data_IF_554375781463
#
_entry.id   IF_554375781463
#
_cell.length_a   1.000
_cell.length_b   1.000
_cell.length_c   1.000
_cell.angle_alpha   90.00
_cell.angle_beta   90.00
_cell.angle_gamma   90.00
#
_symmetry.space_group_name_H-M   'P 1'
#
loop_
_entity.id
_entity.type
_entity.pdbx_description
1 polymer ?
#
# COMPACT_ATOMS: atom_id res chain seq x y z
N UNK A 1 -1.09 -2.83 15.89
CA UNK A 1 -1.52 -4.33 14.88
C UNK A 1 -0.59 -4.21 13.75
N UNK A 2 -0.17 -5.26 13.36
CA UNK A 2 0.77 -5.33 11.63
C UNK A 2 0.12 -5.36 10.08
N UNK A 3 0.02 -4.53 9.58
CA UNK A 3 -0.50 -4.48 8.26
C UNK A 3 0.66 -4.48 7.17
N UNK A 4 0.26 -6.00 6.46
CA UNK A 4 1.34 -6.17 4.98
C UNK A 4 0.72 -5.58 3.91
N UNK A 5 1.48 -4.48 2.86
CA UNK A 5 0.83 -4.16 2.19
C UNK A 5 2.09 -4.01 0.85
N UNK A 6 1.12 -5.05 -0.24
CA UNK A 6 2.09 -5.06 -1.50
C UNK A 6 1.95 -4.05 -2.34
N UNK A 7 3.18 -3.49 -2.22
CA UNK A 7 2.99 -2.51 -3.22
C UNK A 7 3.52 -2.99 -4.82
N UNK A 8 2.89 -2.64 -5.70
CA UNK A 8 3.26 -3.00 -6.92
C UNK A 8 3.05 -1.81 -8.17
N UNK A 9 4.14 -1.83 -9.55
CA UNK A 9 4.06 -0.62 -10.19
C UNK A 9 3.71 -1.15 -11.49
N UNK A 10 2.94 -1.16 -12.25
CA UNK A 10 2.48 -1.71 -13.93
C UNK A 10 2.81 -0.81 -14.54
N UNK A 11 4.34 -0.17 -14.46
CA UNK A 11 4.56 1.28 -15.32
C UNK A 11 4.34 1.92 -15.36
N UNK A 12 3.63 2.85 -15.20
CA UNK A 12 2.58 3.49 -15.30
C UNK A 12 1.79 4.30 -14.12
N UNK A 13 1.10 3.53 -13.39
CA UNK A 13 1.00 3.67 -12.19
C UNK A 13 1.09 2.74 -10.42
N UNK A 14 1.44 3.22 -9.63
CA UNK A 14 1.09 2.46 -8.56
C UNK A 14 -0.16 1.42 -7.57
N UNK A 15 -0.12 0.46 -7.65
CA UNK A 15 -0.83 -0.07 -6.67
C UNK A 15 -1.11 -0.40 -5.12
N UNK A 16 -1.27 -0.69 -4.43
CA UNK A 16 -1.30 -1.31 -3.15
C UNK A 16 -2.41 -2.06 -2.79
N UNK A 17 -1.64 -3.47 -2.18
CA UNK A 17 -3.32 -4.48 -1.98
C UNK A 17 -2.64 -4.84 0.01
N UNK A 18 -3.34 -5.45 0.20
CA UNK A 18 -3.18 -6.36 1.57
C UNK A 18 -3.53 -7.46 1.17
N UNK A 19 -3.11 -8.12 2.49
CA UNK A 19 -3.34 -9.76 2.48
C UNK A 19 -4.53 -9.33 3.87
N UNK A 20 -4.37 -8.68 4.74
CA UNK A 20 -5.10 -8.62 6.01
C UNK A 20 -6.29 -7.90 5.93
N UNK A 21 -6.56 -6.84 4.75
CA UNK A 21 -7.47 -6.02 4.25
C UNK A 21 -8.10 -6.28 3.33
N UNK A 22 -9.19 -7.19 3.05
CA UNK A 22 -10.43 -7.83 2.43
C UNK A 22 -10.58 -7.13 1.46
N UNK A 23 -11.05 -7.14 0.07
CA UNK A 23 -11.27 -6.28 -0.66
C UNK A 23 -10.51 -5.14 -0.89
N UNK A 24 -9.41 -4.82 0.07
CA UNK A 24 -8.87 -3.36 -0.28
C UNK A 24 -8.33 -3.07 -1.61
N UNK A 25 -8.42 -2.07 -2.16
CA UNK A 25 -6.90 -1.88 -3.23
C UNK A 25 -7.14 -0.28 -3.29
N UNK A 26 -5.36 0.20 -3.19
CA UNK A 26 -5.70 1.88 -3.41
C UNK A 26 -4.82 1.79 -4.64
N UNK A 27 -4.77 2.89 -5.77
CA UNK A 27 -4.51 3.33 -6.74
C UNK A 27 -3.32 5.02 -7.03
N UNK A 28 -2.37 4.87 -7.19
CA UNK A 28 -1.64 6.27 -7.90
C UNK A 28 -1.06 6.30 -8.83
N UNK A 29 -1.01 7.50 -9.48
CA UNK A 29 -0.25 7.86 -10.34
C UNK A 29 1.58 8.06 -10.08
N UNK A 30 1.19 8.79 -8.44
CA UNK A 30 2.42 8.63 -7.72
C UNK A 30 2.61 7.82 -6.35
N UNK A 31 3.72 7.32 -6.03
CA UNK A 31 4.30 6.46 -4.46
C UNK A 31 3.97 7.44 -3.93
N UNK A 32 4.32 8.70 -3.14
CA UNK A 32 3.92 9.41 -2.45
C UNK A 32 2.92 9.60 -1.93
N UNK A 33 1.52 9.95 -2.99
CA UNK A 33 0.15 10.20 -3.02
C UNK A 33 -0.24 8.44 -2.67
N UNK A 34 0.48 7.51 -3.20
CA UNK A 34 -0.22 5.92 -3.09
C UNK A 34 0.03 5.44 -1.35
N UNK A 35 1.14 6.20 -0.78
CA UNK A 35 1.91 5.93 0.48
C UNK A 35 0.51 7.02 1.61
N UNK A 36 0.34 7.82 1.09
CA UNK A 36 -0.64 8.29 1.92
C UNK A 36 -2.31 7.84 1.94
N UNK A 37 -2.43 7.47 0.53
CA UNK A 37 -3.74 6.45 0.64
C UNK A 37 -4.03 5.30 1.53
N UNK A 38 -2.55 4.51 1.17
CA UNK A 38 -2.46 3.30 2.06
C UNK A 38 -2.69 3.95 3.61
N UNK A 39 -2.41 4.77 4.29
CA UNK A 39 -2.73 5.33 5.49
C UNK A 39 -3.78 5.56 5.97
N UNK A 40 -4.56 6.36 4.87
CA UNK A 40 -5.87 6.49 4.90
C UNK A 40 -6.84 5.37 4.67
N UNK A 41 -6.37 4.63 3.61
CA UNK A 41 -7.67 3.72 3.79
C UNK A 41 -7.29 2.13 4.84
N UNK A 42 -6.06 2.22 5.33
CA UNK A 42 -5.93 0.79 6.59
C UNK A 42 -6.82 1.89 7.53
N UNK A 43 -6.37 2.87 7.80
CA UNK A 43 -7.24 3.86 8.78
C UNK A 43 -8.71 3.95 9.25
N UNK A 44 -9.43 3.91 7.68
CA UNK A 44 -10.52 3.75 7.75
C UNK A 44 -11.32 2.19 7.94
N UNK A 45 -10.19 1.24 7.10
CA UNK A 45 -10.88 -0.51 7.63
C UNK A 45 -10.39 -0.38 8.53
N UNK A 46 -9.47 -0.25 9.40
CA UNK A 46 -9.68 -1.05 10.91
C UNK A 46 -10.21 -0.31 11.61
N UNK A 47 -10.63 1.29 11.79
CA UNK A 47 -11.45 2.10 12.48
C UNK A 47 -10.80 2.53 13.94
N UNK A 48 -9.38 2.32 13.30
CA UNK A 48 -7.93 2.63 14.43
C UNK A 48 -6.80 3.28 13.53
N UNK A 49 -6.52 3.90 14.38
CA UNK A 49 -5.23 4.06 14.60
C UNK A 49 -3.82 3.69 14.79
N UNK A 50 -3.73 2.32 15.85
CA UNK A 50 -3.04 1.61 16.40
C UNK A 50 -2.19 0.59 15.70
N UNK A 51 -1.93 1.11 14.16
CA UNK A 51 -1.42 -0.43 13.40
C UNK A 51 0.33 0.14 12.61
N UNK A 52 0.77 -0.23 12.25
CA UNK A 52 2.26 -0.32 11.79
C UNK A 52 2.07 -1.04 10.21
N UNK A 53 2.23 0.22 8.88
CA UNK A 53 2.74 -0.95 7.54
C UNK A 53 3.78 -1.18 7.54
N UNK A 54 3.78 -2.40 7.03
CA UNK A 54 4.92 -2.85 6.66
C UNK A 54 4.78 -3.12 4.84
N UNK A 55 5.09 -2.15 4.29
CA UNK A 55 5.35 -2.14 2.50
C UNK A 55 6.52 -3.38 1.94
N UNK A 56 5.82 -4.51 1.49
CA UNK A 56 6.68 -5.13 0.39
C UNK A 56 6.24 -4.70 -0.71
N UNK A 57 7.54 -4.44 -1.61
CA UNK A 57 7.91 -4.00 -3.25
C UNK A 57 7.85 -5.20 -3.58
N UNK A 58 7.49 -5.45 -4.37
CA UNK A 58 6.86 -6.50 -5.78
C UNK A 58 8.77 -6.57 -6.55
N UNK A 59 9.23 -7.81 -6.45
CA UNK A 59 10.41 -7.96 -6.59
C UNK A 59 10.80 -7.38 -8.18
N UNK A 60 9.58 -7.40 -9.20
CA UNK A 60 9.68 -6.45 -10.55
C UNK A 60 10.03 -5.29 -10.45
N UNK A 61 9.78 -4.62 -8.80
CA UNK A 61 10.17 -3.37 -8.99
C UNK A 61 11.45 -3.17 -8.87
N UNK A 62 12.58 -2.84 -9.95
CA UNK A 62 13.40 -2.21 -9.54
C UNK A 62 13.63 -0.48 -9.18
N UNK A 63 13.39 -1.01 -7.90
CA UNK A 63 14.15 0.66 -7.18
C UNK A 63 15.50 0.71 -7.39
N UNK A 64 15.69 1.79 -8.20
CA UNK A 64 16.86 1.69 -8.71
C UNK A 64 17.67 2.01 -7.42
N UNK A 65 18.87 1.69 -7.13
CA UNK A 65 20.27 1.54 -6.28
C UNK A 65 20.49 3.20 -6.39
#
# INVERSE_FOLDING_TARGET
MKIQVLIENDGNSWQATSKDLTNWVAWSDSLANLRQLIVEGVEFCLESTDFTIEEQFDSSIQVGQ
#
